data_IF_224111383611
#
_entry.id   IF_224111383611
#
_cell.length_a   1.000
_cell.length_b   1.000
_cell.length_c   1.000
_cell.angle_alpha   90.00
_cell.angle_beta   90.00
_cell.angle_gamma   90.00
#
_symmetry.space_group_name_H-M   'P 1'
#
loop_
_entity.id
_entity.type
_entity.pdbx_description
1 polymer ?
#
# COMPACT_ATOMS: atom_id res chain seq x y z
N UNK A 1 -9.33 -10.36 -11.34
CA UNK A 1 -7.99 -10.96 -11.62
C UNK A 1 -6.96 -10.44 -10.50
N UNK A 2 -6.01 -11.51 -10.53
CA UNK A 2 -5.50 -10.73 -9.52
C UNK A 2 -3.44 -10.62 -10.59
N UNK A 3 -2.93 -9.79 -10.18
CA UNK A 3 -1.83 -9.53 -10.92
C UNK A 3 -1.02 -8.70 -9.80
N UNK A 4 0.42 -9.57 -9.49
CA UNK A 4 1.31 -9.07 -8.97
C UNK A 4 2.56 -8.26 -9.68
N UNK A 5 3.10 -7.08 -9.24
CA UNK A 5 4.22 -6.47 -9.45
C UNK A 5 5.13 -6.28 -8.82
N UNK A 6 6.47 -6.11 -8.72
CA UNK A 6 7.93 -6.16 -8.02
C UNK A 6 8.60 -4.85 -8.60
N UNK A 7 8.78 -4.20 -7.55
CA UNK A 7 9.63 -2.84 -8.19
C UNK A 7 11.25 -2.73 -7.26
N UNK A 8 12.52 -2.93 -8.02
CA UNK A 8 13.80 -2.47 -7.03
C UNK A 8 14.96 -2.72 -8.20
N UNK A 9 15.94 -2.64 -7.72
CA UNK A 9 17.38 -2.84 -8.18
C UNK A 9 17.67 -3.88 -7.89
N UNK A 10 17.41 -4.90 -9.22
CA UNK A 10 18.29 -6.58 -8.97
C UNK A 10 19.41 -6.52 -8.74
N UNK A 11 20.35 -5.11 -8.49
CA UNK A 11 21.81 -5.52 -8.41
C UNK A 11 22.11 -5.44 -6.49
N UNK A 12 21.14 -4.73 -5.53
CA UNK A 12 20.87 -4.53 -4.73
C UNK A 12 20.06 -5.53 -4.07
N UNK A 13 19.60 -6.03 -4.70
CA UNK A 13 18.67 -7.41 -4.19
C UNK A 13 19.46 -8.56 -4.32
N UNK A 14 19.20 -9.25 -2.99
CA UNK A 14 19.81 -10.97 -2.98
C UNK A 14 19.57 -11.97 -3.91
N UNK A 15 20.86 -12.61 -4.29
CA UNK A 15 20.45 -13.17 -5.76
C UNK A 15 19.37 -14.55 -5.51
N UNK A 16 19.05 -15.16 -4.08
CA UNK A 16 18.14 -15.86 -3.62
C UNK A 16 16.53 -15.46 -3.55
N UNK A 17 16.53 -14.52 -3.50
CA UNK A 17 15.47 -13.55 -3.60
C UNK A 17 14.73 -13.26 -4.73
N UNK A 18 16.08 -12.46 -5.56
CA UNK A 18 15.64 -12.77 -7.07
C UNK A 18 15.22 -13.62 -7.68
N UNK A 19 15.81 -14.80 -7.56
CA UNK A 19 15.61 -16.29 -7.79
C UNK A 19 13.58 -16.51 -7.49
N UNK A 20 13.83 -16.21 -6.12
CA UNK A 20 12.21 -17.01 -6.09
C UNK A 20 11.07 -15.99 -6.83
N UNK A 21 11.44 -14.07 -6.74
CA UNK A 21 10.86 -13.53 -7.73
C UNK A 21 10.26 -13.82 -9.21
N UNK A 22 11.60 -14.59 -9.52
CA UNK A 22 11.33 -14.62 -11.21
C UNK A 22 10.55 -16.12 -11.41
N UNK A 23 10.46 -16.75 -10.09
CA UNK A 23 9.61 -18.25 -10.28
C UNK A 23 8.47 -18.06 -9.41
N UNK A 24 8.07 -16.78 -9.02
CA UNK A 24 6.63 -16.90 -8.49
C UNK A 24 5.83 -15.94 -9.26
N UNK A 25 6.16 -16.15 -10.26
CA UNK A 25 4.94 -15.17 -11.39
C UNK A 25 5.14 -13.76 -10.90
N UNK A 26 5.12 -13.29 -10.46
CA UNK A 26 5.47 -11.40 -10.19
C UNK A 26 6.05 -10.71 -11.68
N UNK A 27 5.51 -9.95 -12.09
CA UNK A 27 6.16 -9.26 -12.82
C UNK A 27 7.05 -8.45 -12.46
N UNK A 28 8.38 -8.23 -11.94
CA UNK A 28 9.81 -7.70 -11.57
C UNK A 28 9.90 -6.70 -12.79
N UNK A 29 10.00 -5.59 -11.92
CA UNK A 29 10.49 -4.72 -12.52
C UNK A 29 11.88 -3.96 -12.16
N UNK A 30 13.13 -4.03 -12.88
CA UNK A 30 14.11 -3.76 -12.68
C UNK A 30 14.39 -2.33 -12.43
N UNK A 31 14.85 -1.65 -11.59
CA UNK A 31 14.46 -0.38 -10.75
C UNK A 31 16.16 0.25 -10.42
N UNK A 32 16.86 0.77 -11.37
CA UNK A 32 18.34 1.64 -10.62
C UNK A 32 17.61 2.50 -10.83
N UNK A 33 18.64 2.94 -9.71
CA UNK A 33 18.96 4.39 -9.21
C UNK A 33 20.17 5.28 -9.66
N UNK A 34 20.92 4.30 -9.89
CA UNK A 34 21.90 4.94 -11.00
C UNK A 34 23.04 6.00 -10.08
N UNK A 35 22.58 6.48 -8.81
CA UNK A 35 23.17 7.06 -7.70
C UNK A 35 22.24 8.27 -7.36
N UNK A 36 21.04 8.30 -7.65
CA UNK A 36 19.81 9.21 -8.03
C UNK A 36 19.00 8.95 -7.27
N UNK A 37 18.76 9.29 -5.94
CA UNK A 37 17.65 9.25 -4.78
C UNK A 37 16.23 9.47 -5.30
N UNK A 38 15.66 10.17 -6.12
CA UNK A 38 14.58 10.49 -6.47
C UNK A 38 14.21 9.11 -7.83
N UNK A 39 15.50 8.96 -8.62
CA UNK A 39 14.85 8.27 -9.83
C UNK A 39 14.15 7.00 -9.70
N UNK A 40 14.25 6.23 -9.11
CA UNK A 40 13.45 5.12 -8.44
C UNK A 40 12.26 5.51 -8.29
N UNK A 41 12.14 6.24 -7.66
CA UNK A 41 10.25 7.14 -7.38
C UNK A 41 9.88 7.58 -8.51
N UNK A 42 10.45 8.23 -9.32
CA UNK A 42 9.81 8.85 -10.79
C UNK A 42 9.24 7.38 -11.34
N UNK A 43 10.65 6.51 -11.71
CA UNK A 43 9.90 5.07 -12.18
C UNK A 43 8.83 4.72 -11.95
N UNK A 44 8.85 4.46 -10.18
CA UNK A 44 8.00 3.57 -9.90
C UNK A 44 6.50 4.46 -10.17
N UNK A 45 6.45 5.80 -10.13
CA UNK A 45 5.39 6.46 -10.07
C UNK A 45 4.90 6.38 -11.77
N UNK A 46 5.83 6.90 -12.72
CA UNK A 46 5.59 6.53 -13.77
C UNK A 46 4.79 5.25 -14.53
N UNK A 47 5.58 4.26 -14.26
CA UNK A 47 4.49 2.78 -14.02
C UNK A 47 3.77 2.67 -13.31
N UNK A 48 3.42 3.05 -12.28
CA UNK A 48 1.93 2.77 -11.47
C UNK A 48 0.86 3.86 -12.08
N UNK A 49 1.40 4.51 -12.78
CA UNK A 49 0.57 5.65 -13.54
C UNK A 49 -0.16 5.34 -14.72
N UNK A 50 1.20 4.74 -15.08
CA UNK A 50 0.41 3.81 -16.81
C UNK A 50 0.32 2.57 -16.47
N UNK A 51 0.15 1.47 -15.60
CA UNK A 51 -0.35 0.42 -15.27
C UNK A 51 -2.66 1.09 -15.03
N UNK A 52 -2.33 2.12 -14.48
CA UNK A 52 -4.21 2.37 -14.36
C UNK A 52 -4.77 3.39 -15.43
N UNK A 53 -3.49 2.85 -16.67
CA UNK A 53 -4.37 3.60 -17.98
C UNK A 53 -4.94 1.70 -18.67
N UNK A 54 -4.09 0.83 -18.15
CA UNK A 54 -4.17 -0.77 -18.72
C UNK A 54 -5.29 -1.23 -17.84
N UNK A 55 -5.00 -1.05 -16.60
CA UNK A 55 -6.71 -1.58 -15.64
C UNK A 55 -7.50 -0.27 -14.66
N UNK A 56 -8.38 0.33 -15.80
CA UNK A 56 -8.83 1.44 -15.25
C UNK A 56 -9.77 0.97 -14.20
N UNK A 57 -10.36 1.51 -13.63
CA UNK A 57 -11.52 1.75 -12.84
C UNK A 57 -12.61 0.80 -12.95
N UNK A 58 -13.16 -0.19 -11.78
CA UNK A 58 -12.52 -0.41 -10.75
C UNK A 58 -11.34 -1.35 -10.54
N UNK A 59 -10.67 -0.85 -9.98
CA UNK A 59 -9.22 -1.74 -9.58
C UNK A 59 -9.02 -1.52 -7.80
N UNK A 60 -8.56 -2.08 -7.04
CA UNK A 60 -7.97 -2.66 -5.74
C UNK A 60 -6.35 -2.19 -6.04
N UNK A 61 -5.37 -1.64 -5.40
CA UNK A 61 -4.56 -1.53 -5.32
C UNK A 61 -4.02 -1.77 -4.02
N UNK A 62 -2.78 -3.15 -3.96
CA UNK A 62 -1.96 -3.54 -2.48
C UNK A 62 -1.13 -3.08 -2.75
N UNK A 63 -0.38 -1.68 -1.83
CA UNK A 63 0.63 -1.50 -2.26
C UNK A 63 1.34 -1.86 -0.76
N UNK A 64 2.63 -2.54 -0.63
CA UNK A 64 3.39 -3.11 0.36
C UNK A 64 4.25 -2.40 0.19
N UNK A 65 4.48 -0.96 0.80
CA UNK A 65 5.49 -0.24 1.24
C UNK A 65 5.72 1.13 2.24
N UNK A 66 6.13 1.32 2.96
CA UNK A 66 6.16 2.73 4.48
C UNK A 66 6.73 3.90 3.50
N UNK A 67 7.60 3.74 2.08
CA UNK A 67 7.58 5.09 1.34
C UNK A 67 7.11 6.13 1.19
N UNK A 68 7.14 7.46 1.73
CA UNK A 68 6.62 8.89 2.17
C UNK A 68 6.35 9.38 0.46
N UNK A 69 7.73 9.34 -0.35
CA UNK A 69 7.27 9.71 -1.69
C UNK A 69 5.89 9.46 -2.70
N UNK A 70 5.89 8.09 -1.68
CA UNK A 70 4.67 7.41 -3.05
C UNK A 70 3.11 7.78 -2.86
N UNK A 71 3.42 8.62 -1.65
CA UNK A 71 1.91 9.10 -0.88
C UNK A 71 1.07 10.47 -2.27
N UNK A 72 1.99 10.44 -2.95
CA UNK A 72 1.93 11.87 -4.47
C UNK A 72 0.55 10.73 -5.36
N UNK A 73 1.99 9.68 -5.61
CA UNK A 73 1.74 8.90 -6.74
C UNK A 73 0.19 7.83 -6.30
N UNK A 74 -0.05 7.51 -4.58
CA UNK A 74 -1.54 7.14 -4.03
C UNK A 74 -2.74 8.36 -4.43
N UNK A 75 -2.74 9.81 -3.88
CA UNK A 75 -3.42 10.85 -4.27
C UNK A 75 -3.79 10.79 -5.85
N UNK A 76 -3.06 10.22 -6.53
CA UNK A 76 -3.26 10.78 -8.01
C UNK A 76 -4.53 9.40 -8.07
N UNK A 77 -4.16 8.06 -7.79
CA UNK A 77 -4.56 6.95 -8.55
C UNK A 77 -6.18 7.15 -7.76
N UNK A 78 -6.06 7.63 -6.08
CA UNK A 78 -7.31 7.53 -5.70
C UNK A 78 -8.51 8.43 -6.18
N UNK A 79 -7.56 9.95 -6.75
CA UNK A 79 -8.66 10.63 -7.59
C UNK A 79 -9.12 10.10 -8.90
N UNK A 80 -8.36 9.00 -9.67
CA UNK A 80 -8.90 8.41 -10.56
C UNK A 80 -9.84 7.37 -10.37
N UNK A 81 -9.83 7.19 -8.98
CA UNK A 81 -11.67 6.58 -8.78
C UNK A 81 -10.76 5.19 -8.11
N UNK A 82 -9.63 4.35 -8.13
CA UNK A 82 -8.82 3.58 -7.48
C UNK A 82 -9.33 3.15 -6.17
N UNK A 83 -9.40 2.06 -5.66
CA UNK A 83 -8.95 1.89 -4.02
C UNK A 83 -7.89 1.03 -3.79
N UNK A 84 -7.07 2.42 -2.73
CA UNK A 84 -6.10 2.32 -2.31
C UNK A 84 -6.05 1.14 -0.59
N UNK A 85 -5.36 0.17 -0.52
CA UNK A 85 -5.02 -0.53 0.33
C UNK A 85 -3.49 -0.75 0.95
N UNK A 86 -2.76 -0.31 1.95
CA UNK A 86 -1.66 -0.23 2.61
C UNK A 86 -1.77 -1.19 3.25
N UNK A 87 0.16 -2.08 3.25
CA UNK A 87 0.55 -2.72 4.01
C UNK A 87 1.95 -2.35 4.22
N UNK A 88 2.05 -2.30 5.53
CA UNK A 88 3.35 -1.70 6.10
C UNK A 88 4.64 -2.43 6.28
N UNK A 89 5.52 -3.35 5.81
CA UNK A 89 6.79 -3.96 6.27
C UNK A 89 7.26 -3.58 7.61
N UNK A 90 7.99 -2.20 8.25
CA UNK A 90 8.50 -1.99 9.42
C UNK A 90 7.20 -1.45 10.37
N UNK A 91 6.00 -1.36 10.26
CA UNK A 91 5.26 -0.81 11.29
C UNK A 91 5.25 1.14 11.46
N UNK A 92 6.14 1.46 10.30
CA UNK A 92 6.15 2.93 10.01
C UNK A 92 5.56 3.00 8.84
N UNK A 93 4.98 4.20 8.88
CA UNK A 93 4.31 5.31 7.35
C UNK A 93 3.94 6.53 8.02
N UNK A 94 3.99 7.40 7.15
CA UNK A 94 3.89 8.97 7.11
C UNK A 94 2.38 8.89 6.91
N UNK A 95 1.79 10.01 8.15
CA UNK A 95 0.26 10.76 7.66
C UNK A 95 -0.01 10.68 6.52
N UNK A 96 0.35 11.27 5.57
CA UNK A 96 0.49 11.21 3.95
C UNK A 96 -0.29 10.13 3.46
N UNK A 97 0.90 9.10 3.46
CA UNK A 97 0.56 7.78 2.62
C UNK A 97 -0.58 7.06 3.30
N UNK A 98 -0.81 7.50 5.03
CA UNK A 98 -2.07 6.64 5.93
C UNK A 98 -3.33 7.30 4.90
N UNK A 99 -3.54 8.68 5.04
CA UNK A 99 -4.40 9.08 4.79
C UNK A 99 -4.88 9.18 2.86
N UNK A 100 -4.39 8.57 2.46
CA UNK A 100 -4.68 8.01 0.98
C UNK A 100 -4.97 6.57 0.77
N UNK A 101 -5.11 5.80 1.50
CA UNK A 101 -5.41 4.74 2.06
C UNK A 101 -6.71 4.50 2.24
N UNK A 102 -7.31 3.44 1.95
CA UNK A 102 -9.07 3.15 2.47
C UNK A 102 -8.97 1.93 4.00
N UNK A 103 -7.92 1.57 3.42
CA UNK A 103 -7.71 0.47 4.74
C UNK A 103 -6.01 0.33 4.55
N UNK A 104 -5.63 -0.16 5.84
CA UNK A 104 -3.97 -0.10 6.53
C UNK A 104 -3.65 -1.17 6.87
N UNK A 105 -2.59 -1.81 7.06
CA UNK A 105 -2.46 -2.87 8.00
C UNK A 105 -0.67 -2.99 8.27
N UNK A 106 -0.65 -3.84 9.39
CA UNK A 106 1.07 -4.08 9.71
C UNK A 106 1.00 -5.46 8.69
N UNK A 107 2.31 -5.22 7.83
CA UNK A 107 2.52 -6.57 6.99
C UNK A 107 2.39 -7.65 7.71
N UNK A 108 2.95 -8.13 8.99
CA UNK A 108 2.29 -9.71 9.66
C UNK A 108 1.11 -10.14 10.12
N UNK A 109 0.29 -8.46 10.25
CA UNK A 109 -1.39 -8.75 10.76
C UNK A 109 -1.60 -9.39 9.28
N UNK A 110 -1.31 -8.67 7.93
CA UNK A 110 -1.62 -9.05 6.79
C UNK A 110 -1.64 -10.60 6.56
N UNK A 111 -0.32 -10.86 6.58
CA UNK A 111 0.37 -12.73 5.98
C UNK A 111 -0.37 -13.00 7.03
N UNK A 112 -0.91 -12.55 8.14
CA UNK A 112 -1.72 -14.05 9.26
C UNK A 112 -3.54 -13.72 8.84
N UNK A 113 -3.82 -12.96 7.70
CA UNK A 113 -5.06 -12.92 7.32
C UNK A 113 -6.17 -12.14 8.47
N UNK A 114 -5.11 -11.51 9.05
CA UNK A 114 -5.88 -10.40 10.20
C UNK A 114 -6.43 -8.85 9.35
N UNK A 115 -7.07 -8.71 10.44
CA UNK A 115 -7.90 -7.31 10.32
C UNK A 115 -6.51 -5.72 10.03
N UNK A 116 -7.35 -4.77 9.01
CA UNK A 116 -6.49 -3.48 9.14
C UNK A 116 -6.67 -2.94 10.22
N UNK A 117 -5.86 -2.20 10.15
CA UNK A 117 -5.80 -1.15 11.93
C UNK A 117 -7.23 -0.46 11.50
N UNK A 118 -7.97 0.00 12.80
CA UNK A 118 -8.92 1.02 12.95
C UNK A 118 -8.54 2.31 12.73
N UNK A 119 -8.86 3.44 12.16
CA UNK A 119 -8.05 4.47 11.61
C UNK A 119 -8.47 5.59 12.37
N UNK A 120 -8.49 5.09 14.52
CA UNK A 120 -8.41 6.11 15.57
C UNK A 120 -7.07 5.85 16.74
N UNK A 121 -6.27 4.59 16.58
CA UNK A 121 -5.52 4.41 17.45
C UNK A 121 -3.94 4.43 17.09
N UNK A 122 -3.91 5.51 16.00
CA UNK A 122 -2.64 5.95 15.50
C UNK A 122 -1.79 6.92 16.36
N UNK A 123 -2.64 7.35 17.51
CA UNK A 123 -2.54 8.93 18.23
C UNK A 123 -3.08 8.70 19.12
N UNK A 124 -2.66 8.41 20.35
CA UNK A 124 -2.60 9.10 22.02
C UNK A 124 -1.79 8.16 23.37
N UNK A 125 -0.88 8.51 23.03
CA UNK A 125 0.05 8.23 24.96
C UNK A 125 -0.86 9.34 25.50
N UNK A 126 -1.77 8.82 26.29
CA UNK A 126 -2.98 9.85 27.59
C UNK A 126 -2.53 9.14 28.62
N UNK A 127 -2.24 8.77 29.74
CA UNK A 127 -2.71 8.43 31.58
C UNK A 127 -4.07 8.72 31.57
N UNK A 128 -4.70 7.79 32.31
CA UNK A 128 -5.88 7.05 32.60
C UNK A 128 -6.64 8.37 33.46
N UNK A 129 -7.58 9.10 33.20
CA UNK A 129 -8.70 8.86 34.52
C UNK A 129 -9.76 8.73 33.75
N UNK A 130 -10.78 7.67 34.66
CA UNK A 130 -12.19 7.68 34.52
C UNK A 130 -13.06 8.64 34.86
N UNK A 131 -14.43 9.42 34.21
CA UNK A 131 -15.31 9.35 34.86
C UNK A 131 -16.76 9.84 33.82
N UNK A 132 -17.99 9.54 34.36
CA UNK A 132 -19.23 9.57 33.28
C UNK A 132 -19.34 9.74 31.65
N UNK A 133 -20.38 9.17 31.81
CA UNK A 133 -21.97 9.19 30.61
C UNK A 133 -21.77 10.70 29.87
N UNK A 134 -22.75 10.36 28.94
CA UNK A 134 -23.79 9.49 28.22
C UNK A 134 -23.51 9.73 26.87
N UNK A 135 -25.10 8.64 26.50
CA UNK A 135 -25.96 8.73 24.82
C UNK A 135 -24.75 9.03 23.42
N UNK A 136 -24.74 7.78 22.69
CA UNK A 136 -25.05 8.11 21.32
C UNK A 136 -25.29 6.29 20.83
N UNK A 137 -26.82 5.75 21.02
CA UNK A 137 -26.86 4.38 19.71
C UNK A 137 -26.97 4.78 18.66
N UNK A 138 -25.59 4.27 18.20
CA UNK A 138 -25.65 4.23 16.37
C UNK A 138 -27.01 3.53 15.81
N UNK A 139 -27.35 4.15 14.84
CA UNK A 139 -27.15 3.18 13.66
C UNK A 139 -27.38 4.49 12.66
N UNK A 140 -25.92 4.22 11.54
CA UNK A 140 -25.71 4.29 10.02
C UNK A 140 -24.28 3.62 9.60
N UNK A 141 -24.07 2.45 9.54
CA UNK A 141 -23.13 1.83 8.60
C UNK A 141 -23.31 2.55 7.07
N UNK A 142 -22.76 3.51 6.86
CA UNK A 142 -23.42 3.98 5.60
C UNK A 142 -22.79 3.32 4.53
N UNK A 143 -23.65 2.70 4.28
CA UNK A 143 -23.69 2.00 3.00
C UNK A 143 -22.55 1.93 1.89
N UNK A 144 -21.49 0.94 2.30
CA UNK A 144 -20.25 1.04 1.51
C UNK A 144 -20.65 0.17 -0.41
N UNK A 145 -20.40 0.64 -1.00
CA UNK A 145 -22.06 0.82 -2.19
C UNK A 145 -21.54 -1.15 -2.79
N UNK A 146 -22.12 -1.78 -2.14
CA UNK A 146 -22.44 -2.78 -3.07
C UNK A 146 -21.52 -2.83 -4.52
N UNK A 147 -20.68 -3.34 -4.54
CA UNK A 147 -20.00 -3.21 -5.91
C UNK A 147 -20.46 -4.68 -6.68
N UNK A 148 -21.55 -4.02 -7.42
CA UNK A 148 -22.52 -5.49 -8.19
C UNK A 148 -22.89 -4.21 -9.76
N UNK A 149 -23.21 -4.68 -10.74
CA UNK A 149 -22.48 -5.35 -11.50
C UNK A 149 -21.68 -4.82 -12.65
N UNK A 150 -20.83 -6.00 -13.68
CA UNK A 150 -19.89 -6.82 -13.51
C UNK A 150 -18.59 -6.59 -13.47
N UNK A 151 -18.23 -7.97 -13.11
CA UNK A 151 -16.23 -7.81 -13.79
C UNK A 151 -15.45 -8.62 -12.14
N UNK A 152 -14.45 -9.52 -12.41
CA UNK A 152 -13.92 -10.05 -11.67
C UNK A 152 -12.84 -8.91 -11.10
N UNK A 153 -13.61 -8.21 -10.00
CA UNK A 153 -12.43 -6.88 -9.50
C UNK A 153 -10.97 -7.07 -9.89
N UNK A 154 -9.86 -6.46 -10.13
CA UNK A 154 -8.32 -6.14 -10.15
C UNK A 154 -7.82 -5.87 -9.13
N UNK A 155 -7.61 -7.04 -8.70
CA UNK A 155 -6.09 -6.65 -7.46
C UNK A 155 -4.90 -6.87 -7.76
N UNK A 156 -4.27 -5.40 -7.56
CA UNK A 156 -2.73 -5.07 -8.33
C UNK A 156 -1.60 -4.84 -6.83
N UNK A 157 -1.37 -6.33 -6.68
CA UNK A 157 -0.35 -5.90 -5.69
C UNK A 157 1.14 -6.03 -5.76
N UNK A 158 1.59 -4.62 -5.35
CA UNK A 158 2.70 -3.96 -5.53
C UNK A 158 3.82 -4.19 -4.18
N UNK A 159 4.97 -4.66 -4.92
CA UNK A 159 5.87 -5.29 -3.73
C UNK A 159 7.01 -3.68 -3.84
N UNK A 160 7.66 -2.79 -3.23
CA UNK A 160 8.64 -1.95 -3.52
C UNK A 160 9.75 -2.96 -2.73
N UNK A 161 10.80 -3.09 -3.16
CA UNK A 161 12.30 -4.07 -2.95
C UNK A 161 13.50 -2.49 -2.67
N UNK A 162 13.62 -2.40 -1.07
CA UNK A 162 14.97 -1.28 -1.41
C UNK A 162 15.29 -2.20 -0.24
N UNK A 163 16.94 -1.53 -0.35
CA UNK A 163 17.90 -2.43 0.63
C UNK A 163 17.76 -1.22 1.63
N UNK A 164 17.21 -1.85 2.97
CA UNK A 164 17.40 -1.25 4.59
C UNK A 164 18.59 0.00 4.16
N UNK A 165 18.25 1.29 4.48
CA UNK A 165 19.77 2.39 4.72
C UNK A 165 20.05 1.83 6.12
N UNK A 166 20.90 1.53 5.80
CA UNK A 166 21.73 1.35 7.25
C UNK A 166 21.52 2.37 8.47
N UNK A 167 21.25 2.59 9.28
CA UNK A 167 21.51 2.89 10.42
C UNK A 167 23.07 3.03 11.51
N UNK A 168 23.63 4.06 10.48
CA UNK A 168 25.17 4.37 10.77
C UNK A 168 25.31 5.49 12.16
#
# INVERSE_FOLDING_TARGET
>A
MIRFFGYGDCNLTPRKVNNSICRSGITYLHVDANGDKYADFSIITAEMLSRAQEFPFPTNYLLISGDTNLSITLNLLKKKGHNILLALPNGHASGPLIKDASSVWFWDTLMLGGRPLIPNHATSHTTSHPDDTDDALSPSLKRQKCFSQHGNPIMIIILVFRKPENLS
#
